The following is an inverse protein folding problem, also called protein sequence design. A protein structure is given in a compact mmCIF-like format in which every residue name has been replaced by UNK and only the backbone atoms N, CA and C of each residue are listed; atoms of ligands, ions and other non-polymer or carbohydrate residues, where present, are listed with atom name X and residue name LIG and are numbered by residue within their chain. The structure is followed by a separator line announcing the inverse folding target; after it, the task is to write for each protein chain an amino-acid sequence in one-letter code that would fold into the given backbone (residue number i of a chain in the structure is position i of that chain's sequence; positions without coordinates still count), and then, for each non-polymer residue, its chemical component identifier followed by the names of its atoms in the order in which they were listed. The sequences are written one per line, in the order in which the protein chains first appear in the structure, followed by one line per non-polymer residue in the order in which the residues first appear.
data_IF_799626697272
#
_entry.id   IF_799626697272
#
_cell.length_a   1.000
_cell.length_b   1.000
_cell.length_c   1.000
_cell.angle_alpha   90.00
_cell.angle_beta   90.00
_cell.angle_gamma   90.00
#
_symmetry.space_group_name_H-M   'P 1'
#
loop_
_entity.id
_entity.type
_entity.pdbx_description
1 polymer ?
#
# COMPACT_ATOMS: atom_id res chain seq x y z
N UNK A 1 30.61 -27.34 -9.70
CA UNK A 1 29.58 -25.38 -9.56
C UNK A 1 30.70 -24.78 -11.06
N UNK A 2 29.99 -24.34 -11.88
CA UNK A 2 30.97 -23.89 -13.02
C UNK A 2 30.35 -22.66 -13.06
N UNK A 3 32.00 -21.86 -12.65
CA UNK A 3 31.97 -20.58 -12.83
C UNK A 3 32.05 -20.17 -14.13
N UNK A 4 30.55 -18.99 -14.08
CA UNK A 4 30.18 -18.61 -15.20
C UNK A 4 31.11 -17.43 -15.15
N UNK A 5 31.91 -17.03 -16.58
CA UNK A 5 32.32 -16.13 -16.69
C UNK A 5 31.87 -15.19 -16.97
N UNK A 6 31.73 -14.05 -15.82
CA UNK A 6 31.17 -12.55 -15.92
C UNK A 6 30.44 -11.73 -16.99
N UNK A 7 31.22 -11.74 -18.34
CA UNK A 7 30.98 -10.92 -19.26
C UNK A 7 29.36 -11.93 -19.75
N UNK A 8 29.46 -13.49 -19.70
CA UNK A 8 28.34 -13.77 -20.70
C UNK A 8 27.14 -13.72 -19.70
N UNK A 9 27.71 -13.36 -18.52
CA UNK A 9 26.47 -12.87 -17.48
C UNK A 9 25.44 -11.81 -18.02
N UNK A 10 26.59 -10.64 -18.24
CA UNK A 10 26.24 -9.43 -18.47
C UNK A 10 25.41 -9.56 -19.31
N UNK A 11 25.51 -10.38 -20.82
CA UNK A 11 25.31 -10.14 -22.04
C UNK A 11 23.78 -10.91 -22.05
N UNK A 12 23.24 -11.96 -21.19
CA UNK A 12 21.91 -12.80 -20.76
C UNK A 12 20.90 -11.73 -20.04
N UNK A 13 22.10 -10.63 -19.29
CA UNK A 13 21.00 -9.52 -18.79
C UNK A 13 20.83 -8.17 -19.59
N UNK A 14 20.70 -7.91 -20.45
CA UNK A 14 21.10 -6.58 -21.77
C UNK A 14 19.90 -6.47 -22.27
N UNK A 15 19.16 -7.76 -22.60
CA UNK A 15 17.29 -7.08 -22.60
C UNK A 15 16.95 -6.72 -21.73
N UNK A 16 17.01 -7.18 -20.23
CA UNK A 16 16.16 -6.70 -19.35
C UNK A 16 16.68 -5.31 -19.17
N UNK A 17 17.97 -5.17 -18.79
CA UNK A 17 19.04 -4.03 -18.88
C UNK A 17 18.21 -2.76 -19.88
N UNK A 18 18.05 -3.56 -21.02
CA UNK A 18 17.33 -2.18 -22.06
C UNK A 18 16.31 -1.86 -21.93
N UNK A 19 14.85 -2.69 -21.29
CA UNK A 19 13.58 -2.66 -21.18
C UNK A 19 13.32 -1.70 -20.12
N UNK A 20 14.46 -2.04 -18.93
CA UNK A 20 14.69 -1.03 -17.94
C UNK A 20 14.57 0.35 -18.13
N UNK A 21 15.93 0.66 -18.79
CA UNK A 21 16.50 1.48 -18.93
C UNK A 21 15.60 2.77 -19.95
N UNK A 22 15.13 1.88 -20.90
CA UNK A 22 14.00 2.22 -21.85
C UNK A 22 12.64 2.75 -21.66
N UNK A 23 11.73 1.92 -20.28
CA UNK A 23 10.90 2.26 -20.08
C UNK A 23 10.61 2.47 -18.42
N UNK A 24 11.59 2.80 -17.54
CA UNK A 24 11.89 3.03 -16.66
C UNK A 24 12.98 4.41 -16.48
N UNK A 25 13.94 4.48 -16.77
CA UNK A 25 15.07 5.17 -16.33
C UNK A 25 14.93 6.57 -17.67
N UNK A 26 13.97 5.95 -18.71
CA UNK A 26 14.00 6.98 -19.94
C UNK A 26 13.43 7.97 -19.15
N UNK A 27 12.09 7.51 -19.10
CA UNK A 27 10.56 8.53 -18.84
C UNK A 27 11.02 9.44 -17.35
N UNK A 28 11.53 8.66 -16.47
CA UNK A 28 12.11 9.18 -15.17
C UNK A 28 13.19 10.50 -15.53
N UNK A 29 14.46 10.49 -16.29
CA UNK A 29 14.56 11.75 -16.83
C UNK A 29 14.21 12.45 -17.63
N UNK A 30 13.24 12.23 -18.30
CA UNK A 30 12.61 12.69 -19.40
C UNK A 30 11.66 13.59 -18.41
N UNK A 31 10.92 13.03 -17.10
CA UNK A 31 10.52 14.03 -16.24
C UNK A 31 10.94 14.86 -15.68
N UNK A 32 12.13 14.47 -15.28
CA UNK A 32 12.86 15.67 -14.95
C UNK A 32 12.82 16.83 -15.49
N UNK A 33 13.19 16.25 -16.78
CA UNK A 33 13.30 17.62 -17.74
C UNK A 33 12.22 18.54 -17.95
N UNK A 34 11.27 17.89 -18.16
CA UNK A 34 9.82 18.35 -18.74
C UNK A 34 9.56 19.11 -16.87
N UNK A 35 9.99 18.82 -15.98
CA UNK A 35 9.71 19.50 -15.11
C UNK A 35 9.96 21.10 -14.79
N UNK A 36 11.02 21.10 -15.32
CA UNK A 36 11.66 22.00 -15.99
C UNK A 36 11.41 23.29 -16.71
N UNK A 37 10.19 22.93 -17.58
CA UNK A 37 9.70 23.42 -18.65
C UNK A 37 8.14 24.12 -18.31
N UNK A 38 7.76 25.36 -18.64
CA UNK A 38 6.71 25.86 -18.70
C UNK A 38 5.72 25.22 -20.12
N UNK A 39 5.13 24.01 -19.90
CA UNK A 39 4.09 23.02 -20.71
C UNK A 39 2.42 23.43 -20.10
N UNK A 40 1.92 24.04 -20.74
CA UNK A 40 0.38 24.14 -20.22
C UNK A 40 -0.13 23.40 -21.10
N UNK A 41 -0.04 23.45 -22.33
CA UNK A 41 -1.03 22.75 -22.90
C UNK A 41 -0.11 21.69 -24.19
N UNK A 42 -0.62 20.29 -24.77
CA UNK A 42 0.03 19.29 -25.34
C UNK A 42 0.37 19.97 -26.69
N UNK A 43 -0.27 21.31 -27.55
CA UNK A 43 0.00 21.34 -28.87
C UNK A 43 0.75 23.15 -28.57
N UNK A 44 1.20 23.30 -27.14
CA UNK A 44 1.53 24.37 -26.75
C UNK A 44 3.34 24.38 -26.79
N UNK A 45 3.82 25.07 -27.74
CA UNK A 45 5.39 25.06 -27.40
C UNK A 45 5.70 25.27 -25.94
N UNK A 46 6.79 23.99 -25.51
CA UNK A 46 7.33 24.46 -24.63
C UNK A 46 8.01 25.21 -24.11
N UNK A 47 8.31 25.76 -23.23
CA UNK A 47 9.36 27.05 -22.78
C UNK A 47 10.34 26.76 -21.84
N UNK A 48 11.23 27.09 -21.62
CA UNK A 48 12.47 26.61 -20.34
C UNK A 48 11.99 27.39 -19.38
N UNK A 49 11.59 27.26 -18.04
CA UNK A 49 11.51 27.84 -16.93
C UNK A 49 12.17 27.55 -15.61
N UNK A 50 13.39 26.69 -15.97
CA UNK A 50 14.27 26.41 -15.11
C UNK A 50 13.58 25.79 -13.70
N UNK A 51 13.76 26.48 -12.69
CA UNK A 51 12.69 26.24 -10.82
C UNK A 51 11.74 26.58 -11.05
N UNK A 52 10.90 27.54 -11.77
CA UNK A 52 9.81 28.03 -11.48
C UNK A 52 8.19 27.29 -11.23
N UNK A 53 8.62 26.38 -11.36
CA UNK A 53 7.37 25.19 -11.23
C UNK A 53 7.57 24.95 -10.10
N UNK A 54 9.03 24.58 -9.59
CA UNK A 54 8.85 24.01 -7.61
C UNK A 54 8.99 25.01 -7.08
N UNK A 55 9.14 26.68 -7.16
CA UNK A 55 9.14 27.48 -6.77
C UNK A 55 7.36 27.50 -6.60
N UNK A 56 6.60 27.43 -7.54
CA UNK A 56 5.50 27.85 -7.08
C UNK A 56 4.62 26.80 -6.39
N UNK A 57 5.10 25.44 -6.87
CA UNK A 57 4.43 24.36 -5.77
C UNK A 57 4.71 24.44 -4.65
N UNK A 58 6.21 24.82 -4.07
CA UNK A 58 6.37 24.93 -2.66
C UNK A 58 5.64 26.62 -2.62
N UNK A 59 5.26 27.13 -2.42
CA UNK A 59 4.37 28.51 -2.10
C UNK A 59 3.37 28.35 -2.35
N UNK A 60 2.50 27.01 -2.92
CA UNK A 60 1.20 26.58 -2.57
C UNK A 60 0.67 25.50 -1.01
N UNK A 61 -0.10 26.35 -0.53
CA UNK A 61 -0.51 26.01 0.52
C UNK A 61 -1.73 24.52 0.26
N UNK A 62 -2.13 24.42 -1.02
CA UNK A 62 -2.45 22.98 -1.60
C UNK A 62 -1.35 22.09 -1.32
N UNK A 63 0.27 22.37 -1.84
CA UNK A 63 1.26 21.37 -1.50
C UNK A 63 1.60 20.72 -0.14
N UNK A 64 1.75 21.78 0.52
CA UNK A 64 1.62 21.75 1.81
C UNK A 64 0.75 20.90 2.69
N UNK A 65 -0.83 21.02 2.30
CA UNK A 65 -1.78 20.24 3.01
C UNK A 65 -1.53 18.65 2.39
N UNK A 66 -1.80 18.43 1.37
CA UNK A 66 -1.10 17.20 0.54
C UNK A 66 -0.35 16.41 1.33
N UNK A 67 1.23 17.00 1.18
CA UNK A 67 2.27 16.79 2.06
C UNK A 67 1.97 16.50 3.43
N UNK A 68 1.30 16.88 4.33
CA UNK A 68 0.98 16.78 5.80
C UNK A 68 0.06 15.63 5.62
N UNK A 69 -1.05 15.83 5.07
CA UNK A 69 -2.29 14.46 5.03
C UNK A 69 -1.29 13.37 4.54
N UNK A 70 -0.33 13.38 3.53
CA UNK A 70 0.17 12.11 3.19
C UNK A 70 1.25 11.59 3.81
N UNK A 71 1.66 12.21 4.62
CA UNK A 71 2.73 12.13 5.99
C UNK A 71 1.83 11.26 7.08
N UNK A 72 0.83 11.96 7.25
CA UNK A 72 -0.27 11.47 8.34
C UNK A 72 -0.51 9.98 7.95
N UNK A 73 -1.01 9.58 7.03
CA UNK A 73 -1.61 8.64 6.29
C UNK A 73 -0.46 7.46 6.06
N UNK A 74 0.89 7.66 6.03
CA UNK A 74 1.98 7.32 6.15
C UNK A 74 2.47 6.75 7.45
N UNK A 75 2.42 8.07 8.28
CA UNK A 75 3.26 7.31 9.59
C UNK A 75 1.77 6.81 10.57
N UNK A 76 0.39 7.05 10.40
CA UNK A 76 -0.51 6.57 10.84
C UNK A 76 -0.57 5.16 10.67
N UNK A 77 -1.09 4.78 8.86
CA UNK A 77 -1.25 3.48 8.73
C UNK A 77 -0.04 3.08 8.91
N UNK A 78 1.49 2.58 8.45
CA UNK A 78 2.13 1.98 8.77
C UNK A 78 2.63 1.12 10.38
N UNK A 79 2.35 1.70 11.52
CA UNK A 79 2.32 1.25 12.77
C UNK A 79 1.33 0.73 12.91
N UNK A 80 0.15 0.75 12.48
CA UNK A 80 -1.06 -0.27 13.07
C UNK A 80 -0.94 -1.24 11.68
N UNK A 81 -0.78 -1.41 10.56
CA UNK A 81 -1.31 -2.30 9.40
C UNK A 81 0.25 -3.14 9.84
N UNK A 82 1.55 -2.99 10.11
CA UNK A 82 2.67 -3.89 10.38
C UNK A 82 1.81 -4.91 11.13
N UNK A 83 1.73 -4.28 12.32
CA UNK A 83 1.66 -5.51 13.52
C UNK A 83 0.41 -5.93 13.26
N UNK A 84 -0.68 -5.79 12.98
CA UNK A 84 -1.57 -5.87 12.33
C UNK A 84 -1.90 -7.45 11.53
N UNK A 85 -1.22 -7.25 10.66
CA UNK A 85 -0.63 -7.89 9.01
C UNK A 85 -0.03 -9.02 9.67
N UNK A 86 0.92 -8.44 11.04
CA UNK A 86 2.51 -9.54 11.44
C UNK A 86 1.03 -10.87 12.64
N UNK A 87 0.25 -10.03 12.72
CA UNK A 87 -0.41 -10.77 14.02
C UNK A 87 -1.46 -12.04 12.96
N UNK A 88 -2.10 -11.37 11.78
CA UNK A 88 -2.93 -12.81 11.65
C UNK A 88 -2.03 -13.36 10.54
N UNK A 89 -0.98 -12.91 9.99
CA UNK A 89 0.37 -13.79 9.15
C UNK A 89 0.98 -15.05 10.51
N UNK A 90 0.97 -14.56 11.66
CA UNK A 90 1.55 -15.59 12.03
C UNK A 90 0.35 -16.16 12.57
N UNK A 91 -1.14 -16.38 13.22
CA UNK A 91 -1.63 -16.86 13.75
C UNK A 91 -2.11 -17.83 12.27
N UNK A 92 -2.03 -17.35 11.00
CA UNK A 92 -1.89 -18.44 9.58
C UNK A 92 -0.79 -19.67 9.47
N UNK A 93 0.42 -19.24 9.64
CA UNK A 93 1.29 -19.82 9.82
C UNK A 93 1.04 -20.62 10.70
N UNK A 94 0.49 -21.04 12.07
CA UNK A 94 0.18 -21.93 12.61
C UNK A 94 -0.70 -22.99 11.70
N UNK A 95 -1.61 -22.62 11.40
CA UNK A 95 -2.21 -23.79 10.37
C UNK A 95 -3.35 -23.92 11.00
N UNK A 96 -4.30 -22.98 11.79
CA UNK A 96 -5.75 -23.48 12.46
C UNK A 96 -6.43 -24.25 11.69
N UNK A 97 -7.45 -24.83 12.18
CA UNK A 97 -8.53 -25.45 11.43
C UNK A 97 -9.27 -24.60 10.45
N UNK A 98 -9.83 -24.14 9.56
CA UNK A 98 -9.93 -22.98 8.23
C UNK A 98 -9.19 -22.33 7.92
N UNK A 99 -7.75 -22.13 7.96
CA UNK A 99 -6.49 -21.56 7.80
C UNK A 99 -6.51 -20.81 6.27
N UNK A 100 -7.24 -21.89 5.53
CA UNK A 100 -7.24 -21.94 4.05
C UNK A 100 -8.29 -20.96 3.84
N UNK A 101 -9.42 -20.82 3.98
CA UNK A 101 -10.49 -19.86 4.25
C UNK A 101 -10.23 -18.46 4.56
N UNK A 102 -9.72 -18.76 5.61
CA UNK A 102 -9.50 -17.26 6.84
C UNK A 102 -8.08 -16.60 5.38
N UNK A 103 -7.27 -17.39 4.76
CA UNK A 103 -6.12 -17.03 3.94
C UNK A 103 -7.11 -16.31 2.72
N UNK A 104 -7.95 -16.81 2.14
CA UNK A 104 -8.27 -16.23 0.74
C UNK A 104 -9.50 -14.98 1.38
N UNK A 105 -9.83 -15.21 2.29
CA UNK A 105 -10.46 -13.86 2.47
C UNK A 105 -10.03 -12.10 2.86
N UNK A 106 -9.13 -12.88 3.79
CA UNK A 106 -7.87 -11.66 4.02
C UNK A 106 -7.17 -10.94 2.69
N UNK A 107 -6.71 -12.17 1.97
CA UNK A 107 -6.14 -12.16 0.78
C UNK A 107 -6.69 -11.11 -0.42
N UNK A 108 -8.03 -11.56 -0.62
CA UNK A 108 -9.44 -11.36 -1.79
C UNK A 108 -9.37 -9.37 -2.05
N UNK A 109 -9.01 -9.04 -0.70
CA UNK A 109 -9.11 -7.56 -0.84
C UNK A 109 -8.13 -6.82 -1.65
N UNK A 110 -6.67 -7.38 -1.37
CA UNK A 110 -5.53 -7.23 -1.96
C UNK A 110 -5.81 -7.26 -3.77
N UNK A 111 -6.41 -8.38 -3.58
CA UNK A 111 -6.27 -8.78 -5.11
C UNK A 111 -7.82 -7.78 -6.03
N UNK A 112 -8.29 -6.63 -5.43
CA UNK A 112 -9.13 -6.08 -6.31
C UNK A 112 -8.26 -5.01 -6.88
N UNK A 113 -8.84 -4.07 -8.40
CA UNK A 113 -8.11 -3.29 -8.75
C UNK A 113 -8.18 -1.86 -7.46
N UNK A 114 -7.47 -0.75 -7.70
CA UNK A 114 -7.85 0.43 -6.88
C UNK A 114 -9.15 0.82 -6.91
N UNK A 115 -8.94 1.07 -8.75
CA UNK A 115 -10.61 1.42 -8.74
C UNK A 115 -11.65 0.85 -8.39
N UNK A 116 -11.75 -0.19 -8.87
CA UNK A 116 -13.46 -1.03 -8.31
C UNK A 116 -12.86 -0.94 -6.97
N UNK A 117 -12.39 -0.89 -5.91
CA UNK A 117 -12.27 -0.48 -4.29
C UNK A 117 -12.73 0.59 -3.65
N UNK A 118 -12.09 1.85 -4.92
CA UNK A 118 -12.74 3.22 -5.17
C UNK A 118 -14.20 3.24 -5.28
N UNK A 119 -14.63 2.66 -6.09
CA UNK A 119 -15.86 2.68 -6.75
C UNK A 119 -17.26 1.87 -5.42
N UNK A 120 -16.63 0.76 -4.71
CA UNK A 120 -17.19 -0.11 -3.89
C UNK A 120 -17.49 1.22 -2.98
N UNK A 121 -16.26 1.15 -2.02
CA UNK A 121 -16.41 2.41 -1.13
C UNK A 121 -17.05 3.68 -1.32
N UNK A 122 -17.22 4.37 -2.69
CA UNK A 122 -17.52 5.55 -2.73
C UNK A 122 -18.98 4.98 -2.81
N UNK A 123 -19.74 4.19 -2.95
CA UNK A 123 -21.19 3.81 -2.90
C UNK A 123 -21.33 3.31 -1.38
N UNK A 124 -20.45 2.65 -0.76
CA UNK A 124 -20.67 2.42 0.77
C UNK A 124 -20.44 3.93 1.81
N UNK A 125 -19.81 5.02 1.19
CA UNK A 125 -19.65 5.92 2.03
C UNK A 125 -20.05 7.05 1.62
N UNK A 126 -21.15 7.09 0.74
CA UNK A 126 -21.80 8.16 0.19
C UNK A 126 -22.93 8.84 1.09
N UNK A 127 -23.42 9.13 1.14
CA UNK A 127 -24.10 10.31 2.29
C UNK A 127 -25.62 9.08 2.34
N UNK A 128 -26.27 8.90 1.10
CA UNK A 128 -27.55 7.59 0.94
C UNK A 128 -27.12 6.08 0.66
N UNK A 129 -25.04 6.07 1.21
CA UNK A 129 -24.75 4.70 1.48
C UNK A 129 -24.97 3.72 3.10
N UNK A 130 -24.21 2.45 2.19
CA UNK A 130 -24.69 1.14 3.28
C UNK A 130 -23.82 1.57 4.93
N UNK A 131 -22.92 2.25 4.85
CA UNK A 131 -22.76 2.76 5.93
C UNK A 131 -23.31 3.48 6.78
N UNK A 132 -24.33 4.66 6.40
CA UNK A 132 -25.29 5.34 7.26
C UNK A 132 -26.37 4.63 7.85
N UNK A 133 -26.93 3.69 6.55
CA UNK A 133 -27.54 2.82 6.86
C UNK A 133 -27.49 1.99 7.90
N UNK A 134 -26.61 1.62 7.78
CA UNK A 134 -26.21 0.86 8.73
C UNK A 134 -26.00 1.02 10.53
N UNK A 135 -25.51 2.55 10.63
CA UNK A 135 -25.86 3.19 11.34
C UNK A 135 -26.75 3.58 12.53
N UNK A 136 -28.06 3.82 11.32
CA UNK A 136 -28.85 4.29 11.73
C UNK A 136 -29.99 3.17 11.94
N UNK A 137 -29.89 2.09 11.46
CA UNK A 137 -30.52 0.88 12.00
C UNK A 137 -30.42 0.67 13.18
N UNK A 138 -28.67 0.61 13.77
CA UNK A 138 -28.20 0.09 14.89
C UNK A 138 -28.41 1.90 15.71
N UNK A 139 -29.11 2.66 15.30
CA UNK A 139 -29.47 3.58 16.21
C UNK A 139 -28.17 4.87 17.01
N UNK A 140 -27.09 4.20 16.20
CA UNK A 140 -25.63 4.64 16.28
C UNK A 140 -25.78 6.18 15.51
N UNK A 141 -26.32 6.49 14.68
CA UNK A 141 -26.52 7.82 14.44
C UNK A 141 -27.93 8.52 13.40
N UNK A 142 -28.27 9.13 13.66
CA UNK A 142 -29.38 9.66 12.52
C UNK A 142 -28.84 10.82 11.50
N UNK A 143 -27.63 11.04 11.06
CA UNK A 143 -26.98 11.78 10.57
C UNK A 143 -26.70 11.24 9.28
N UNK A 144 -26.75 12.03 7.72
CA UNK A 144 -26.40 11.18 6.65
C UNK A 144 -24.85 11.93 6.31
N UNK A 145 -24.06 11.63 6.73
CA UNK A 145 -22.80 11.70 7.20
C UNK A 145 -22.46 11.75 5.28
N UNK A 146 -21.38 12.94 5.09
CA UNK A 146 -20.33 12.85 3.35
C UNK A 146 -19.21 11.99 3.91
N UNK A 147 -19.04 10.78 4.41
CA UNK A 147 -17.44 10.64 4.52
C UNK A 147 -16.45 10.93 3.76
N UNK A 148 -16.58 10.98 2.47
CA UNK A 148 -15.34 11.40 1.84
C UNK A 148 -14.97 12.99 1.28
N UNK A 149 -16.44 13.59 1.68
CA UNK A 149 -16.73 14.86 1.26
C UNK A 149 -16.86 16.08 2.34
N UNK A 150 -16.47 15.19 4.10
CA UNK A 150 -15.41 15.88 4.71
C UNK A 150 -14.49 16.06 5.75
N UNK A 151 -13.88 17.37 5.22
CA UNK A 151 -12.48 16.80 6.01
C UNK A 151 -11.94 16.67 7.39
N UNK A 152 -12.92 16.29 7.96
CA UNK A 152 -13.07 15.42 9.46
C UNK A 152 -12.97 13.89 8.88
N UNK A 153 -13.22 13.33 7.70
CA UNK A 153 -13.27 12.19 7.65
C UNK A 153 -12.94 11.40 6.97
N UNK A 154 -12.40 12.35 5.83
CA UNK A 154 -12.29 12.13 4.76
C UNK A 154 -10.78 11.06 4.76
N UNK A 155 -9.93 11.74 5.27
CA UNK A 155 -8.84 11.06 5.70
C UNK A 155 -8.91 9.64 6.46
N UNK A 156 -9.62 9.97 7.50
CA UNK A 156 -9.66 8.41 7.90
C UNK A 156 -10.26 7.31 7.23
N UNK A 157 -11.35 7.88 6.45
CA UNK A 157 -12.09 6.89 5.91
C UNK A 157 -10.98 6.09 4.49
N UNK A 158 -10.12 7.11 3.88
CA UNK A 158 -9.28 6.40 3.09
C UNK A 158 -7.82 6.04 4.09
N UNK A 159 -7.99 6.30 5.11
CA UNK A 159 -6.83 5.12 5.87
C UNK A 159 -7.73 3.82 5.98
N UNK A 160 -8.81 3.80 6.15
CA UNK A 160 -9.55 2.70 6.50
C UNK A 160 -9.75 2.00 5.54
N UNK A 161 -9.94 2.06 4.31
CA UNK A 161 -10.20 1.73 3.20
C UNK A 161 -8.23 0.90 2.95
N UNK A 162 -7.06 1.61 2.69
CA UNK A 162 -5.64 1.16 3.01
C UNK A 162 -5.44 0.15 3.38
N UNK A 163 -6.13 0.61 5.74
CA UNK A 163 -5.99 -0.51 5.65
C UNK A 163 -6.19 -1.88 5.75
N UNK A 164 -7.68 -2.13 5.26
CA UNK A 164 -8.45 -3.30 4.59
C UNK A 164 -8.07 -3.79 3.56
N UNK A 165 -7.52 -3.13 2.68
CA UNK A 165 -7.12 -3.47 1.36
C UNK A 165 -5.59 -4.08 1.47
N UNK A 166 -4.96 -3.65 2.43
CA UNK A 166 -3.25 -3.47 2.16
C UNK A 166 -2.96 -4.86 3.62
N UNK A 167 -3.74 -5.36 4.63
CA UNK A 167 -3.45 -5.55 6.16
C UNK A 167 -3.25 -7.51 5.42
N UNK A 168 -4.37 -7.96 4.58
CA UNK A 168 -4.35 -9.23 4.01
C UNK A 168 -3.22 -9.82 3.26
N UNK A 169 -2.98 -8.87 2.26
CA UNK A 169 -1.40 -9.00 1.09
C UNK A 169 -0.37 -9.32 2.28
N UNK A 170 -0.06 -8.27 2.70
CA UNK A 170 0.85 -8.27 3.74
C UNK A 170 0.91 -9.34 4.54
N UNK A 171 -0.08 -9.45 4.78
CA UNK A 171 -0.29 -11.00 6.35
C UNK A 171 0.60 -12.12 5.35
N UNK A 172 -0.25 -12.03 4.06
CA UNK A 172 0.32 -13.39 3.35
C UNK A 172 1.69 -14.09 2.89
N UNK A 173 2.60 -12.58 2.92
CA UNK A 173 3.69 -12.52 2.67
C UNK A 173 4.65 -13.17 3.82
N UNK A 174 3.88 -12.10 5.21
CA UNK A 174 4.30 -12.57 6.32
C UNK A 174 4.45 -14.11 6.84
N UNK A 175 3.52 -14.77 6.38
CA UNK A 175 2.66 -16.23 6.66
C UNK A 175 3.66 -16.94 5.64
N UNK A 176 3.98 -16.58 4.79
CA UNK A 176 4.67 -17.31 3.91
C UNK A 176 6.67 -17.53 4.30
N UNK A 177 6.85 -16.17 5.17
CA UNK A 177 8.04 -15.54 5.62
C UNK A 177 8.43 -16.83 6.66
N UNK A 178 7.30 -16.62 7.59
CA UNK A 178 7.21 -17.48 9.01
C UNK A 178 7.45 -19.37 8.35
N UNK A 179 6.40 -19.59 7.40
CA UNK A 179 6.71 -21.08 7.09
C UNK A 179 7.84 -21.18 6.38
N UNK A 180 8.40 -20.19 5.90
CA UNK A 180 10.43 -20.49 5.55
C UNK A 180 11.41 -21.02 6.74
N UNK A 181 10.83 -21.11 7.86
CA UNK A 181 11.66 -20.68 9.30
C UNK A 181 11.44 -22.48 9.11
N UNK A 182 12.67 -23.11 9.33
CA UNK A 182 12.89 -24.16 9.90
C UNK A 182 11.91 -25.03 11.15
N UNK A 183 11.58 -25.95 11.26
CA UNK A 183 10.41 -25.93 12.36
C UNK A 183 11.61 -26.70 14.00
N UNK A 184 12.54 -26.81 13.71
CA UNK A 184 13.82 -27.19 14.66
C UNK A 184 13.98 -25.95 15.33
N UNK A 185 13.65 -24.74 15.02
CA UNK A 185 13.92 -23.34 15.75
C UNK A 185 12.97 -23.22 16.47
N UNK A 186 11.45 -23.34 15.67
CA UNK A 186 10.48 -23.31 16.80
C UNK A 186 10.29 -24.72 18.22
N UNK A 187 11.28 -25.61 17.46
CA UNK A 187 10.66 -26.53 18.69
C UNK A 187 12.20 -26.11 19.77
N UNK A 188 13.70 -25.63 19.18
CA UNK A 188 14.22 -25.60 20.15
C UNK A 188 13.72 -24.42 21.32
N UNK A 189 13.39 -23.09 20.79
CA UNK A 189 12.40 -21.93 21.38
C UNK A 189 11.25 -22.65 22.39
N UNK A 190 11.01 -23.82 22.37
CA UNK A 190 9.93 -24.30 22.86
C UNK A 190 10.44 -24.88 24.34
N UNK A 191 11.15 -25.51 23.76
CA UNK A 191 12.78 -26.27 24.96
C UNK A 191 13.31 -25.41 25.89
N UNK A 192 13.40 -24.02 24.93
CA UNK A 192 14.14 -22.96 26.00
C UNK A 192 12.99 -22.18 26.87
N UNK A 193 11.56 -22.74 26.85
CA UNK A 193 10.58 -21.56 27.95
C UNK A 193 9.81 -20.84 27.18
N UNK A 194 9.95 -20.28 25.64
CA UNK A 194 9.67 -19.11 25.29
C UNK A 194 7.83 -19.70 25.19
N UNK A 195 6.92 -19.05 25.23
CA UNK A 195 5.65 -18.86 25.18
C UNK A 195 5.48 -18.38 23.86
N UNK A 196 4.26 -18.83 23.38
CA UNK A 196 3.40 -18.53 22.28
C UNK A 196 3.60 -16.73 21.47
N UNK A 197 3.48 -16.05 22.85
CA UNK A 197 3.93 -14.51 22.07
C UNK A 197 5.63 -14.77 22.22
N UNK A 198 6.32 -15.51 22.72
CA UNK A 198 7.90 -14.83 23.08
C UNK A 198 8.48 -15.54 21.28
N UNK A 199 7.99 -16.59 21.33
CA UNK A 199 8.12 -16.98 19.74
C UNK A 199 7.75 -15.99 18.60
N UNK A 200 6.89 -15.24 18.77
CA UNK A 200 6.27 -14.65 18.36
C UNK A 200 6.72 -13.22 17.18
N UNK A 201 7.57 -12.64 18.36
CA UNK A 201 8.48 -11.87 18.75
C UNK A 201 10.47 -11.75 18.64
#
# INVERSE_FOLDING_TARGET
MAKIKGEKSILFAFPAIALYISFMIGPLIAMFYISTLKWTFILAKPEFSGLDNYRRMLASDAFWTALKNTLLLVGTLLPFMIPLAFMVGYYLSLKPRGHRILRVLMFTPGLISMSATAMVFFAVLTPPGLLNGALHNLGLSHENTAWLGNTRTALASIWFVNLWQGIGYTAVLITARLESIPREIFEAARLDGASNWNRMW
#
